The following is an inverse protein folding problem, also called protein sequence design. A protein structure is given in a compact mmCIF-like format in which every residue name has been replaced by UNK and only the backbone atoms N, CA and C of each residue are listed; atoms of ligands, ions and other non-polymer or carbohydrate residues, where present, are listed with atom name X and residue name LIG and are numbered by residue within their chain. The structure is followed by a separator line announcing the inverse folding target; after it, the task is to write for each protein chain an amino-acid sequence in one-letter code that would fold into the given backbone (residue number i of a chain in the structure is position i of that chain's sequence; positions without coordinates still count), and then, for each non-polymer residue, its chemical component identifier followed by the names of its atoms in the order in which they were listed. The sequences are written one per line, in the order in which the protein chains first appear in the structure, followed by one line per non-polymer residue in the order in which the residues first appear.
data_IF_930116287501
#
_entry.id   IF_930116287501
#
_cell.length_a   1.000
_cell.length_b   1.000
_cell.length_c   1.000
_cell.angle_alpha   90.00
_cell.angle_beta   90.00
_cell.angle_gamma   90.00
#
_symmetry.space_group_name_H-M   'P 1'
#
loop_
_entity.id
_entity.type
_entity.pdbx_description
1 polymer ?
#
# COMPACT_ATOMS: atom_id res chain seq x y z
N UNK A 1 -9.82 -12.17 -7.82
CA UNK A 1 -9.03 -11.19 -8.38
C UNK A 1 -8.01 -11.27 -7.23
N UNK A 2 -6.97 -11.06 -7.85
CA UNK A 2 -5.97 -10.24 -6.65
C UNK A 2 -5.56 -8.81 -7.16
N UNK A 3 -5.00 -7.49 -6.52
CA UNK A 3 -4.89 -6.51 -6.52
C UNK A 3 -3.68 -6.46 -5.71
N UNK A 4 -2.67 -5.62 -6.70
CA UNK A 4 -1.31 -5.09 -6.23
C UNK A 4 -1.03 -3.74 -6.56
N UNK A 5 -0.89 -3.60 -5.07
CA UNK A 5 -0.84 -1.88 -4.91
C UNK A 5 0.78 -1.70 -5.22
N UNK A 6 1.17 -0.91 -6.60
CA UNK A 6 2.50 -0.05 -6.88
C UNK A 6 2.83 1.50 -6.89
N UNK A 7 3.54 1.90 -6.76
CA UNK A 7 3.63 3.36 -6.43
C UNK A 7 3.30 3.81 -7.61
N UNK A 8 2.89 4.85 -8.20
CA UNK A 8 2.55 5.87 -9.46
C UNK A 8 3.74 6.43 -10.30
N UNK A 9 4.08 5.93 -10.83
CA UNK A 9 5.64 6.59 -11.84
C UNK A 9 5.55 8.38 -11.65
N UNK A 10 4.00 9.02 -11.87
CA UNK A 10 4.13 10.42 -11.76
C UNK A 10 3.94 10.62 -10.40
N UNK A 11 4.57 9.62 -8.99
CA UNK A 11 4.57 10.60 -7.89
C UNK A 11 5.58 11.34 -7.79
N UNK A 12 5.74 12.31 -6.82
CA UNK A 12 7.08 12.99 -6.54
C UNK A 12 7.63 12.13 -5.76
N UNK A 13 7.75 11.21 -5.55
CA UNK A 13 9.16 10.47 -4.95
C UNK A 13 10.07 10.06 -6.24
N UNK A 14 9.51 9.97 -6.94
CA UNK A 14 9.71 8.89 -8.66
C UNK A 14 10.09 10.56 -9.07
N UNK A 15 9.26 11.54 -9.13
CA UNK A 15 9.88 12.81 -10.46
C UNK A 15 10.53 13.42 -9.99
N UNK A 16 10.87 13.73 -8.41
CA UNK A 16 11.90 14.52 -8.05
C UNK A 16 13.70 14.47 -7.83
N UNK A 17 13.83 12.87 -8.36
CA UNK A 17 15.37 12.36 -8.13
C UNK A 17 15.65 12.31 -6.46
N UNK A 18 14.82 12.35 -5.58
CA UNK A 18 14.87 12.28 -4.17
C UNK A 18 14.71 10.66 -3.68
N UNK A 19 15.85 10.53 -3.41
CA UNK A 19 16.43 9.34 -2.29
C UNK A 19 15.19 9.36 -1.32
N UNK A 20 14.67 7.99 -1.40
CA UNK A 20 13.93 7.54 -0.52
C UNK A 20 14.81 6.71 0.68
N UNK A 21 14.53 7.49 2.14
CA UNK A 21 15.42 7.60 3.35
C UNK A 21 14.75 6.45 3.94
N UNK A 22 13.71 6.24 4.75
CA UNK A 22 13.26 5.20 5.49
C UNK A 22 11.61 5.19 5.12
N UNK A 23 10.77 3.80 5.22
CA UNK A 23 9.58 3.43 4.42
C UNK A 23 9.20 2.85 6.33
N UNK A 24 7.95 3.38 6.80
CA UNK A 24 7.63 2.55 7.64
C UNK A 24 6.12 2.39 7.51
N UNK A 25 5.81 0.64 7.77
CA UNK A 25 4.81 0.65 7.74
C UNK A 25 4.04 0.48 9.09
N UNK A 26 4.40 0.66 10.37
CA UNK A 26 3.99 0.68 11.92
C UNK A 26 3.45 2.75 11.44
N UNK A 27 1.78 2.18 11.29
CA UNK A 27 1.18 3.76 11.53
C UNK A 27 0.43 3.57 12.84
N UNK A 28 0.45 2.44 13.57
CA UNK A 28 -0.67 2.42 15.00
C UNK A 28 0.61 2.14 15.73
N UNK A 29 0.55 2.92 16.97
CA UNK A 29 1.10 2.60 18.31
C UNK A 29 0.94 1.55 19.00
N UNK A 30 0.02 0.54 18.70
CA UNK A 30 -0.68 -0.73 19.46
C UNK A 30 -1.05 -1.63 18.58
N UNK A 31 -0.24 -1.72 17.50
CA UNK A 31 0.50 -3.46 16.63
C UNK A 31 1.80 -3.54 16.02
N UNK A 32 2.43 -4.11 16.84
CA UNK A 32 4.14 -4.80 16.19
C UNK A 32 3.74 -5.99 15.68
N UNK A 33 3.84 -5.38 14.43
CA UNK A 33 3.89 -7.15 13.63
C UNK A 33 4.64 -8.05 13.24
N UNK A 34 5.64 -7.53 14.19
CA UNK A 34 6.76 -8.25 14.58
C UNK A 34 6.73 -9.87 15.19
N UNK A 35 5.71 -9.68 15.81
CA UNK A 35 5.55 -11.03 16.61
C UNK A 35 4.10 -11.65 16.37
N UNK A 36 4.55 -12.45 14.88
CA UNK A 36 3.30 -13.15 14.76
C UNK A 36 3.83 -15.01 14.88
N UNK A 37 4.14 -14.97 15.95
CA UNK A 37 4.63 -16.48 16.46
C UNK A 37 3.31 -17.55 16.62
N UNK A 38 3.11 -17.84 15.43
CA UNK A 38 2.04 -19.22 15.09
C UNK A 38 2.54 -20.41 16.43
N UNK A 39 1.60 -20.37 17.56
CA UNK A 39 1.81 -21.76 18.31
C UNK A 39 0.54 -22.06 18.13
N UNK A 40 -0.05 -23.18 18.45
CA UNK A 40 -1.11 -23.85 19.05
C UNK A 40 -2.46 -23.76 18.54
N UNK A 41 -3.21 -24.67 18.31
CA UNK A 41 -5.22 -25.08 18.23
C UNK A 41 -5.20 -24.75 19.39
N UNK A 42 -6.84 -24.33 19.70
CA UNK A 42 -7.54 -24.49 20.18
C UNK A 42 -7.74 -22.82 21.13
N UNK A 43 -9.03 -22.03 20.78
CA UNK A 43 -9.61 -20.91 21.99
C UNK A 43 -10.40 -20.35 20.71
N UNK A 44 -11.89 -20.89 21.53
CA UNK A 44 -13.02 -19.80 20.77
C UNK A 44 -13.36 -18.47 20.81
N UNK A 45 -13.90 -17.79 20.10
CA UNK A 45 -14.94 -16.56 20.12
C UNK A 45 -14.45 -14.84 20.34
N UNK A 46 -14.36 -14.40 19.31
CA UNK A 46 -14.29 -13.00 19.29
C UNK A 46 -12.16 -12.85 19.18
N UNK A 47 -11.36 -12.75 20.29
CA UNK A 47 -10.16 -12.86 19.75
C UNK A 47 -9.63 -13.62 18.67
N UNK A 48 -9.45 -14.50 18.63
CA UNK A 48 -9.74 -15.47 16.83
C UNK A 48 -9.94 -14.93 15.41
N UNK A 49 -10.55 -13.75 15.76
CA UNK A 49 -11.35 -13.11 14.25
C UNK A 49 -10.19 -12.13 14.33
N UNK A 50 -9.39 -11.42 15.38
CA UNK A 50 -8.14 -10.68 15.35
C UNK A 50 -7.17 -11.16 14.91
N UNK A 51 -6.56 -12.43 15.50
CA UNK A 51 -5.55 -13.26 15.11
C UNK A 51 -5.34 -13.73 13.87
N UNK A 52 -6.26 -14.50 12.98
CA UNK A 52 -6.92 -14.98 11.98
C UNK A 52 -6.39 -14.09 11.02
N UNK A 53 -7.22 -12.95 11.31
CA UNK A 53 -6.66 -11.43 10.98
C UNK A 53 -5.37 -11.00 10.62
N UNK A 54 -4.05 -12.02 10.77
CA UNK A 54 -3.18 -11.31 10.20
C UNK A 54 -3.38 -10.62 8.98
N UNK A 55 -4.55 -10.67 8.31
CA UNK A 55 -4.83 -9.96 6.78
C UNK A 55 -5.86 -9.29 7.70
N UNK A 56 -5.38 -7.90 8.10
CA UNK A 56 -6.07 -6.57 8.55
C UNK A 56 -7.02 -6.60 6.91
N UNK A 57 -8.52 -6.03 7.49
CA UNK A 57 -8.96 -5.53 6.32
C UNK A 57 -8.58 -4.02 6.39
N UNK A 58 -8.26 -3.41 4.66
CA UNK A 58 -8.30 -2.58 4.85
C UNK A 58 -9.29 -1.98 4.19
N UNK A 59 -9.27 -0.65 5.08
CA UNK A 59 -10.65 0.59 4.07
C UNK A 59 -10.18 1.68 2.92
N UNK A 60 -10.54 1.59 2.08
CA UNK A 60 -10.39 2.63 1.15
C UNK A 60 -9.04 3.75 1.22
N UNK A 61 -9.43 4.15 3.07
CA UNK A 61 -8.71 4.97 3.21
C UNK A 61 -8.09 4.92 4.13
N UNK A 62 -7.64 3.59 3.90
CA UNK A 62 -6.47 2.97 5.55
C UNK A 62 -5.15 2.82 4.97
N UNK A 63 -4.43 3.84 5.62
CA UNK A 63 -3.05 4.25 5.85
C UNK A 63 -2.06 3.05 5.54
N UNK A 64 -1.14 2.52 4.43
CA UNK A 64 -0.19 1.63 4.44
C UNK A 64 0.86 1.64 4.56
N UNK A 65 1.63 2.95 3.98
CA UNK A 65 3.20 2.98 4.82
C UNK A 65 3.39 4.57 4.44
N UNK A 66 4.01 5.11 5.64
CA UNK A 66 4.37 6.18 5.45
C UNK A 66 6.06 6.21 4.63
N UNK A 67 6.44 6.75 3.93
CA UNK A 67 7.85 7.43 3.33
C UNK A 67 7.65 8.52 3.30
N UNK A 68 9.17 8.62 4.34
CA UNK A 68 10.13 9.63 4.39
C UNK A 68 10.90 9.90 3.36
N UNK A 69 11.30 11.08 2.49
CA UNK A 69 12.31 11.30 1.92
C UNK A 69 13.37 11.78 2.37
N UNK A 70 14.77 12.05 2.03
CA UNK A 70 16.16 12.74 2.56
C UNK A 70 15.98 14.19 2.56
N UNK A 71 15.05 14.78 1.91
CA UNK A 71 14.28 16.40 2.52
C UNK A 71 13.55 15.94 3.75
N UNK A 72 13.56 15.06 4.39
CA UNK A 72 11.95 15.48 5.38
C UNK A 72 10.70 15.02 5.30
N UNK A 73 10.19 15.01 3.52
CA UNK A 73 8.82 15.26 3.23
C UNK A 73 8.56 14.30 4.08
N UNK A 74 7.20 13.96 4.46
CA UNK A 74 6.73 12.45 4.33
C UNK A 74 5.15 12.07 3.86
N UNK A 75 5.52 11.11 2.86
CA UNK A 75 4.23 10.21 2.46
C UNK A 75 3.34 9.69 2.51
N UNK A 76 2.19 9.74 3.13
CA UNK A 76 1.55 8.56 3.40
C UNK A 76 0.75 7.94 2.42
N UNK A 77 1.06 6.67 1.94
CA UNK A 77 0.13 6.00 1.11
C UNK A 77 -0.92 5.60 1.64
N UNK A 78 -1.67 5.37 0.50
CA UNK A 78 -2.61 4.62 1.09
C UNK A 78 -3.31 3.30 0.27
N UNK A 79 -4.43 2.14 0.71
CA UNK A 79 -5.15 0.92 0.31
C UNK A 79 -5.42 1.65 -1.48
N UNK A 80 -6.27 2.56 -1.52
CA UNK A 80 -7.09 2.65 -2.30
C UNK A 80 -8.56 1.29 -2.76
N UNK A 81 -7.90 0.92 -2.02
CA UNK A 81 -9.11 -0.40 -2.54
C UNK A 81 -9.58 -1.12 -0.75
N UNK A 82 -10.70 -1.39 -1.25
CA UNK A 82 -11.30 -2.25 0.24
C UNK A 82 -10.87 -4.10 -0.07
N UNK A 83 -10.29 -4.32 0.87
CA UNK A 83 -10.00 -5.49 0.76
C UNK A 83 -9.14 -6.57 2.05
N UNK A 84 -8.37 -7.69 1.87
CA UNK A 84 -7.83 -8.42 2.56
C UNK A 84 -6.66 -8.24 2.48
N UNK A 85 -5.60 -7.98 3.41
CA UNK A 85 -4.14 -7.45 2.85
C UNK A 85 -3.91 -9.30 3.21
N UNK A 86 -3.15 -9.65 2.07
CA UNK A 86 -1.74 -10.71 1.90
C UNK A 86 -1.01 -10.37 2.62
N UNK A 87 0.03 -9.41 1.88
CA UNK A 87 1.09 -9.22 2.11
C UNK A 87 1.74 -8.05 1.81
N UNK A 88 2.54 -7.54 2.66
CA UNK A 88 3.31 -6.48 2.83
C UNK A 88 4.98 -6.71 1.93
N UNK A 89 5.41 -5.75 1.19
CA UNK A 89 7.21 -6.30 0.57
C UNK A 89 7.52 -5.37 1.95
N UNK A 90 8.66 -6.33 2.57
CA UNK A 90 9.27 -6.52 3.32
C UNK A 90 11.21 -5.50 3.05
N UNK A 91 11.16 -6.18 1.35
CA UNK A 91 12.39 -5.97 0.82
C UNK A 91 12.77 -4.39 0.94
N UNK A 92 11.63 -3.74 0.47
CA UNK A 92 11.66 -2.02 0.41
C UNK A 92 12.01 -1.37 1.75
N UNK A 93 12.05 -2.34 2.92
CA UNK A 93 12.86 -1.84 3.88
C UNK A 93 14.11 -1.73 3.96
N UNK A 94 14.40 -2.89 3.41
CA UNK A 94 15.87 -3.32 3.43
C UNK A 94 16.60 -2.63 2.30
N UNK A 95 15.98 -2.30 1.13
CA UNK A 95 15.96 -1.26 0.28
C UNK A 95 15.06 -0.82 -0.84
N UNK A 96 15.10 0.44 -0.20
CA UNK A 96 14.17 1.68 -0.32
C UNK A 96 14.56 1.56 -2.06
N UNK A 97 15.51 1.74 -3.08
CA UNK A 97 15.84 2.19 -4.18
C UNK A 97 14.75 1.14 -5.35
N UNK A 98 14.11 -0.22 -5.09
CA UNK A 98 13.89 -0.86 -5.53
C UNK A 98 11.88 -0.35 -5.95
N UNK A 99 11.82 0.72 -5.49
CA UNK A 99 10.53 1.43 -5.45
C UNK A 99 10.64 2.41 -6.46
N UNK A 100 11.89 2.77 -7.02
CA UNK A 100 12.30 3.92 -8.32
C UNK A 100 12.75 2.83 -9.82
N UNK A 101 13.51 1.81 -8.95
CA UNK A 101 13.82 1.07 -10.14
C UNK A 101 13.41 0.28 -10.98
N UNK A 102 12.16 -0.28 -9.90
CA UNK A 102 11.34 -1.16 -10.71
C UNK A 102 9.98 -1.07 -9.68
N UNK A 103 9.28 -0.21 -10.20
CA UNK A 103 7.98 0.12 -9.60
C UNK A 103 6.53 -0.62 -10.02
N UNK A 104 6.93 -1.98 -11.53
CA UNK A 104 5.89 -3.02 -11.60
C UNK A 104 6.25 -4.00 -11.50
N UNK A 105 7.25 -4.46 -11.01
CA UNK A 105 8.13 -5.71 -10.22
C UNK A 105 8.28 -6.00 -9.10
N UNK A 106 9.56 -5.95 -8.43
CA UNK A 106 9.45 -5.67 -7.03
C UNK A 106 9.36 -4.72 -6.33
N UNK A 107 9.12 -3.43 -6.74
CA UNK A 107 9.00 -1.98 -6.49
C UNK A 107 7.08 -2.61 -5.96
N UNK A 108 6.27 -3.77 -5.28
CA UNK A 108 5.29 -3.00 -4.97
C UNK A 108 5.17 -3.10 -3.41
N UNK A 109 4.16 -2.47 -2.89
CA UNK A 109 4.01 -2.23 -1.76
C UNK A 109 3.38 -3.11 -1.08
N UNK A 110 1.91 -3.78 -1.65
CA UNK A 110 1.28 -4.65 -0.52
C UNK A 110 0.40 -5.29 -1.81
N UNK A 111 0.33 -6.71 -1.59
CA UNK A 111 -0.84 -7.53 -2.26
C UNK A 111 -1.91 -7.26 -1.56
N UNK A 112 -3.04 -7.17 -2.17
CA UNK A 112 -4.58 -7.05 -1.29
C UNK A 112 -5.16 -7.74 -2.68
N UNK A 113 -6.88 -8.56 -1.15
CA UNK A 113 -7.51 -9.77 -1.73
C UNK A 113 -8.88 -9.01 -1.78
N UNK A 114 -9.34 -8.34 -2.54
CA UNK A 114 -10.78 -7.75 -2.40
C UNK A 114 -11.73 -8.90 -2.28
N UNK A 115 -12.72 -8.68 -1.79
CA UNK A 115 -14.21 -9.73 -1.75
C UNK A 115 -14.56 -9.65 -3.05
N UNK A 116 -15.19 -10.96 -2.95
CA UNK A 116 -15.56 -10.92 -4.35
C UNK A 116 -17.02 -9.98 -4.74
N UNK A 117 -17.71 -10.22 -3.52
CA UNK A 117 -19.06 -9.14 -3.97
C UNK A 117 -18.65 -7.78 -4.55
N UNK A 118 -17.54 -7.09 -3.89
CA UNK A 118 -17.27 -5.87 -3.76
C UNK A 118 -16.62 -5.35 -5.37
N UNK A 119 -15.42 -6.70 -5.69
CA UNK A 119 -14.81 -6.33 -6.45
C UNK A 119 -14.99 -5.94 -8.01
N UNK A 120 -16.26 -5.98 -7.77
CA UNK A 120 -16.89 -5.23 -9.34
C UNK A 120 -17.17 -3.41 -9.03
N UNK A 121 -17.53 -3.21 -8.03
CA UNK A 121 -17.51 -1.62 -7.52
C UNK A 121 -16.48 -1.14 -7.30
N UNK A 122 -14.98 -1.64 -6.60
CA UNK A 122 -13.77 -1.54 -6.60
C UNK A 122 -13.40 -1.01 -7.99
N UNK A 123 -13.52 -2.13 -8.90
CA UNK A 123 -12.81 -1.64 -10.18
C UNK A 123 -13.85 -0.75 -11.07
N UNK A 124 -15.20 -0.48 -10.77
CA UNK A 124 -15.90 1.07 -11.37
C UNK A 124 -15.42 2.15 -10.92
N UNK A 125 -14.66 2.12 -9.19
CA UNK A 125 -14.61 3.80 -8.30
C UNK A 125 -13.00 4.04 -9.40
N UNK A 126 -12.37 2.87 -9.60
CA UNK A 126 -11.13 3.18 -10.32
C UNK A 126 -10.45 3.20 -11.59
N UNK A 127 -9.82 4.39 -12.10
CA UNK A 127 -9.02 5.21 -12.95
C UNK A 127 -8.40 4.26 -14.13
N UNK A 128 -9.04 3.99 -15.05
CA UNK A 128 -8.15 3.43 -16.40
C UNK A 128 -6.83 4.11 -16.86
N UNK A 129 -5.84 3.46 -17.47
CA UNK A 129 -4.68 4.30 -17.68
C UNK A 129 -4.51 5.60 -18.37
N UNK A 130 -6.10 5.41 -19.66
CA UNK A 130 -6.13 6.52 -20.26
C UNK A 130 -6.30 7.50 -19.47
N UNK A 131 -7.56 7.70 -18.53
CA UNK A 131 -7.67 8.44 -17.71
C UNK A 131 -6.99 9.00 -16.50
N UNK A 132 -6.18 8.16 -15.90
CA UNK A 132 -5.58 8.44 -15.63
C UNK A 132 -4.31 9.82 -15.97
N UNK A 133 -3.60 9.14 -17.27
CA UNK A 133 -3.04 10.15 -18.14
C UNK A 133 -3.71 11.85 -17.99
N UNK A 134 -4.86 11.59 -18.93
CA UNK A 134 -5.84 12.93 -18.70
C UNK A 134 -5.54 13.60 -17.53
N UNK A 135 -6.02 12.91 -16.26
CA UNK A 135 -5.83 13.81 -15.11
C UNK A 135 -4.36 14.30 -14.93
N UNK A 136 -3.11 13.62 -15.38
CA UNK A 136 -2.18 13.98 -15.08
C UNK A 136 -1.77 15.00 -16.03
N UNK A 137 -2.44 15.10 -17.38
CA UNK A 137 -2.21 16.51 -18.22
C UNK A 137 -3.06 17.87 -17.68
N UNK A 138 -4.16 17.07 -16.91
CA UNK A 138 -4.76 18.62 -16.64
C UNK A 138 -4.14 18.94 -15.82
N UNK A 139 -3.73 18.47 -14.32
CA UNK A 139 -2.99 18.51 -13.98
C UNK A 139 -1.25 19.77 -13.76
N UNK A 140 -0.62 19.42 -14.84
CA UNK A 140 0.39 20.05 -15.32
C UNK A 140 -0.10 21.21 -15.96
N UNK A 141 -1.16 21.27 -16.69
CA UNK A 141 -1.96 22.21 -17.15
C UNK A 141 -2.27 23.10 -16.45
N UNK A 142 -2.70 23.15 -15.09
CA UNK A 142 -3.06 23.85 -14.26
C UNK A 142 -2.07 24.57 -13.37
N UNK A 143 -0.77 23.78 -13.53
CA UNK A 143 0.48 24.50 -12.49
C UNK A 143 1.07 25.39 -13.42
N UNK A 144 0.65 26.07 -14.35
CA UNK A 144 1.58 26.43 -15.40
C UNK A 144 0.57 27.75 -15.35
#
# INVERSE_FOLDING_TARGET
RICVITLAEAHPLLQSGKTIKNINYQISANCSRLQNKVSGKSKRTWLFIFQMQGAQFLTELAPLCRISSSDGEEYTIYSCIRGRLIEVNENILSNPALLQEKPSTEGYIAVVLPKFEESKSITQGLLTQKEYEEVLLKRRSSAS
#
